data_IF_845835777768
#
_entry.id   IF_845835777768
#
_cell.length_a   1.000
_cell.length_b   1.000
_cell.length_c   1.000
_cell.angle_alpha   90.00
_cell.angle_beta   90.00
_cell.angle_gamma   90.00
#
_symmetry.space_group_name_H-M   'P 1'
#
loop_
_entity.id
_entity.type
_entity.pdbx_description
1 polymer ?
#
# COMPACT_ATOMS: atom_id res chain seq x y z
N UNK A 1 13.61 -8.18 20.54
CA UNK A 1 13.71 -6.98 19.74
C UNK A 1 14.29 -6.87 18.36
N UNK A 2 15.10 -7.57 18.31
CA UNK A 2 16.40 -7.24 16.96
C UNK A 2 15.43 -7.86 15.63
N UNK A 3 14.45 -8.93 15.76
CA UNK A 3 13.49 -9.75 15.25
C UNK A 3 12.22 -8.49 14.90
N UNK A 4 11.56 -7.94 15.77
CA UNK A 4 10.65 -6.91 15.60
C UNK A 4 11.45 -5.59 14.60
N UNK A 5 12.58 -5.52 14.68
CA UNK A 5 13.15 -4.36 14.31
C UNK A 5 13.45 -4.63 13.13
N UNK A 6 13.70 -5.72 13.08
CA UNK A 6 13.60 -6.58 11.02
C UNK A 6 12.53 -6.52 10.41
N UNK A 7 11.45 -7.04 10.72
CA UNK A 7 9.85 -6.95 9.95
C UNK A 7 9.51 -5.40 10.36
N UNK A 8 9.50 -4.63 11.11
CA UNK A 8 9.58 -3.52 10.95
C UNK A 8 10.22 -2.81 9.56
N UNK A 9 11.53 -3.12 9.42
CA UNK A 9 11.94 -2.81 8.14
C UNK A 9 11.78 -3.59 7.19
N UNK A 10 11.53 -4.72 6.89
CA UNK A 10 10.75 -5.27 6.02
C UNK A 10 9.22 -4.43 5.34
N UNK A 11 8.71 -3.96 6.86
CA UNK A 11 7.34 -3.92 6.24
C UNK A 11 7.45 -2.26 5.53
N UNK A 12 8.32 -1.02 5.90
CA UNK A 12 8.86 -0.06 5.50
C UNK A 12 9.50 -0.03 3.91
N UNK A 13 10.10 -1.37 4.04
CA UNK A 13 10.39 -1.74 2.54
C UNK A 13 9.76 -1.87 1.65
N UNK A 14 8.61 -2.62 1.84
CA UNK A 14 7.43 -2.71 1.17
C UNK A 14 6.52 -1.55 0.90
N UNK A 15 6.38 -0.61 2.09
CA UNK A 15 5.35 0.34 1.49
C UNK A 15 6.32 1.47 0.95
N UNK A 16 7.44 1.30 0.86
CA UNK A 16 8.44 2.09 0.04
C UNK A 16 8.85 2.26 -1.24
N UNK A 17 8.88 0.54 -1.44
CA UNK A 17 9.66 0.26 -2.57
C UNK A 17 9.22 0.68 -3.94
N UNK A 18 7.88 0.92 -4.35
CA UNK A 18 7.35 1.70 -4.97
C UNK A 18 7.23 3.37 -5.83
N UNK A 19 7.75 3.88 -4.13
CA UNK A 19 7.20 5.39 -3.74
C UNK A 19 7.94 6.69 -5.00
N UNK A 20 9.02 6.17 -5.77
CA UNK A 20 9.35 6.81 -6.69
C UNK A 20 8.47 6.62 -8.04
N UNK A 21 6.86 5.61 -8.21
CA UNK A 21 6.55 5.72 -9.26
C UNK A 21 5.29 7.41 -8.70
N UNK A 22 5.47 7.34 -7.38
CA UNK A 22 5.12 9.09 -7.25
C UNK A 22 6.08 10.38 -7.79
N UNK A 23 7.29 10.12 -7.82
CA UNK A 23 8.62 10.86 -7.28
C UNK A 23 8.65 11.04 -9.27
N UNK A 24 8.77 9.90 -9.85
CA UNK A 24 9.06 9.90 -10.99
C UNK A 24 7.93 11.09 -11.61
N UNK A 25 6.67 11.08 -11.51
CA UNK A 25 5.72 11.55 -12.12
C UNK A 25 5.42 13.59 -11.75
N UNK A 26 6.11 13.53 -11.34
CA UNK A 26 6.83 14.60 -10.25
C UNK A 26 7.77 15.48 -10.36
N UNK A 27 9.01 14.96 -10.25
CA UNK A 27 10.26 15.38 -9.99
C UNK A 27 10.90 14.80 -11.68
N UNK A 28 11.83 16.28 -11.78
CA UNK A 28 12.72 16.13 -12.77
C UNK A 28 14.09 17.40 -11.65
N UNK A 29 15.06 16.87 -11.99
CA UNK A 29 16.43 15.63 -12.47
C UNK A 29 15.78 14.16 -11.96
N UNK A 30 16.23 13.63 -12.89
CA UNK A 30 16.33 11.80 -12.37
C UNK A 30 17.45 11.97 -11.87
N UNK A 31 17.43 10.60 -10.91
CA UNK A 31 18.44 10.70 -9.63
C UNK A 31 19.76 10.17 -10.55
N UNK A 32 20.69 10.26 -9.75
CA UNK A 32 22.20 9.33 -9.61
C UNK A 32 22.33 8.03 -9.67
N UNK A 33 21.47 7.35 -8.87
CA UNK A 33 21.78 6.03 -9.29
C UNK A 33 20.71 5.14 -10.23
N UNK A 34 21.32 4.06 -10.69
CA UNK A 34 20.48 2.95 -11.80
C UNK A 34 19.94 1.82 -11.52
N UNK A 35 18.74 1.57 -11.46
CA UNK A 35 18.08 0.44 -11.54
C UNK A 35 17.34 -0.19 -12.71
N UNK A 36 17.03 -1.33 -12.30
CA UNK A 36 16.08 -2.18 -13.66
C UNK A 36 14.81 -0.95 -13.99
N UNK A 37 14.48 -0.64 -13.30
CA UNK A 37 12.98 0.02 -13.91
C UNK A 37 13.67 1.59 -13.35
N UNK A 38 13.03 2.68 -13.68
CA UNK A 38 13.42 4.02 -14.03
C UNK A 38 12.76 4.91 -12.27
N UNK A 39 11.63 4.28 -11.88
CA UNK A 39 11.13 4.51 -10.36
C UNK A 39 11.84 3.03 -9.35
N UNK A 40 12.92 2.95 -9.39
CA UNK A 40 13.82 2.23 -8.43
C UNK A 40 14.67 3.31 -7.71
N UNK A 41 16.04 3.78 -8.88
CA UNK A 41 16.12 5.19 -8.39
C UNK A 41 15.63 6.58 -7.30
N UNK A 42 14.42 6.62 -7.53
CA UNK A 42 13.47 7.15 -7.72
C UNK A 42 13.05 7.17 -6.13
N UNK A 43 12.71 5.77 -5.39
CA UNK A 43 12.50 5.15 -4.63
C UNK A 43 13.64 5.18 -3.64
N UNK A 44 14.40 4.94 -4.29
CA UNK A 44 15.83 5.21 -3.15
C UNK A 44 16.21 6.53 -2.29
N UNK A 45 16.64 7.29 -3.81
CA UNK A 45 16.52 8.71 -3.29
C UNK A 45 15.49 8.97 -2.22
N UNK A 46 14.06 9.08 -2.32
CA UNK A 46 13.33 9.28 -1.35
C UNK A 46 13.74 9.27 -0.07
N UNK A 47 13.90 7.44 0.23
CA UNK A 47 14.78 6.83 1.36
C UNK A 47 15.80 7.34 1.71
N UNK A 48 16.50 7.74 0.91
CA UNK A 48 18.17 8.39 1.28
C UNK A 48 18.05 10.15 1.86
N UNK A 49 17.05 10.40 1.52
CA UNK A 49 16.15 12.10 1.70
C UNK A 49 15.73 11.79 3.00
N UNK A 50 15.17 10.53 3.46
CA UNK A 50 14.72 10.65 4.78
C UNK A 50 15.14 9.00 5.76
N UNK A 51 16.30 9.06 5.51
CA UNK A 51 17.30 8.05 6.06
C UNK A 51 17.38 8.14 7.98
N UNK A 52 16.93 8.78 8.63
CA UNK A 52 16.44 9.62 10.00
C UNK A 52 15.23 8.78 10.25
N UNK A 53 14.35 8.66 10.02
CA UNK A 53 13.16 8.37 10.20
C UNK A 53 13.52 6.77 10.07
N UNK A 54 14.65 6.11 9.52
CA UNK A 54 14.58 4.61 9.62
C UNK A 54 16.14 3.96 10.33
N UNK A 55 15.63 3.08 11.15
CA UNK A 55 17.07 2.60 12.14
C UNK A 55 17.72 1.83 11.54
N UNK A 56 17.27 1.14 10.20
CA UNK A 56 17.65 0.56 9.49
C UNK A 56 17.73 0.91 7.80
N UNK A 57 18.26 2.62 7.71
CA UNK A 57 18.19 2.74 6.16
C UNK A 57 18.57 2.21 4.96
N UNK A 58 20.14 1.52 5.45
CA UNK A 58 20.37 0.57 4.32
C UNK A 58 19.55 -0.22 4.08
N UNK A 59 18.85 -1.01 4.58
CA UNK A 59 17.76 -2.36 3.95
C UNK A 59 16.73 -1.55 3.33
N UNK A 60 16.37 -0.55 3.69
CA UNK A 60 15.05 -0.04 3.41
C UNK A 60 15.64 0.66 1.69
N UNK A 61 16.67 1.21 1.44
CA UNK A 61 17.11 1.71 0.21
C UNK A 61 17.55 0.99 -0.59
N UNK A 62 18.18 -0.28 -0.02
CA UNK A 62 18.71 -1.49 -0.96
C UNK A 62 17.56 -1.78 -1.60
N UNK A 63 16.62 -2.32 -0.52
CA UNK A 63 14.95 -2.90 -0.73
C UNK A 63 14.56 -2.03 -2.03
N UNK A 64 14.52 -0.88 -1.75
CA UNK A 64 13.89 0.06 -3.01
C UNK A 64 14.53 0.28 -4.74
N UNK A 65 15.57 0.04 -4.52
CA UNK A 65 16.74 0.39 -5.27
C UNK A 65 16.48 -1.27 -6.10
N UNK A 66 16.38 -2.61 -5.55
CA UNK A 66 16.74 -3.63 -6.38
C UNK A 66 15.63 -4.79 -6.32
N UNK A 67 14.28 -4.43 -5.66
CA UNK A 67 13.19 -5.03 -5.48
C UNK A 67 12.93 -5.63 -6.89
N UNK A 68 13.35 -5.30 -8.20
CA UNK A 68 12.98 -6.03 -9.58
C UNK A 68 14.31 -6.94 -9.94
N UNK A 69 15.28 -6.73 -8.76
CA UNK A 69 16.36 -7.39 -9.55
C UNK A 69 17.24 -7.81 -7.94
N UNK A 70 16.53 -8.51 -7.50
CA UNK A 70 17.31 -8.93 -5.75
C UNK A 70 18.08 -9.45 -5.72
N UNK A 71 19.44 -9.49 -5.06
CA UNK A 71 20.51 -10.28 -4.65
C UNK A 71 20.59 -10.62 -3.25
N UNK A 72 20.13 -9.51 -2.48
CA UNK A 72 19.93 -9.90 -0.98
C UNK A 72 18.51 -10.38 -0.83
N UNK A 73 18.81 -11.35 0.83
CA UNK A 73 17.52 -12.10 1.24
C UNK A 73 16.16 -11.17 1.56
N UNK A 74 16.59 -10.05 1.67
CA UNK A 74 15.36 -8.74 2.02
C UNK A 74 15.40 -8.18 0.88
N UNK A 75 16.16 -8.10 -0.08
CA UNK A 75 15.47 -7.62 -1.49
C UNK A 75 14.33 -8.75 -2.32
N UNK A 76 14.77 -10.08 -1.82
CA UNK A 76 14.19 -11.05 -2.58
C UNK A 76 12.95 -11.37 -1.84
N UNK A 77 12.29 -11.37 -0.53
CA UNK A 77 11.36 -10.98 0.27
C UNK A 77 10.35 -10.11 -0.02
N UNK A 78 10.31 -8.63 -0.53
CA UNK A 78 10.47 -7.59 -0.93
C UNK A 78 9.73 -7.77 -2.49
N UNK A 79 10.32 -8.54 -3.13
CA UNK A 79 10.75 -8.63 -4.84
C UNK A 79 9.22 -10.01 -4.75
N UNK A 80 9.07 -11.50 -4.02
CA UNK A 80 8.71 -12.22 -3.79
C UNK A 80 6.66 -11.48 -3.99
N UNK A 81 7.22 -10.57 -2.44
CA UNK A 81 6.14 -10.12 -2.04
C UNK A 81 5.28 -9.04 -3.35
N UNK A 82 6.04 -8.15 -4.08
CA UNK A 82 5.43 -7.85 -5.35
C UNK A 82 5.02 -8.38 -6.22
N UNK A 83 5.54 -9.44 -6.78
CA UNK A 83 5.09 -10.57 -7.63
C UNK A 83 3.76 -11.23 -7.03
N UNK A 84 3.57 -11.13 -6.01
CA UNK A 84 2.13 -11.61 -5.57
C UNK A 84 1.09 -10.65 -5.22
N UNK A 85 1.56 -9.39 -4.98
CA UNK A 85 0.22 -8.62 -4.99
C UNK A 85 0.08 -7.88 -6.24
N UNK A 86 0.76 -8.48 -7.26
CA UNK A 86 0.18 -7.78 -8.83
C UNK A 86 0.13 -9.56 -9.23
N UNK A 87 -0.08 -10.39 -9.25
CA UNK A 87 -0.38 -11.61 -9.66
C UNK A 87 -1.98 -11.50 -10.61
N UNK A 88 -2.87 -10.79 -9.70
CA UNK A 88 -3.80 -11.17 -10.40
C UNK A 88 -4.47 -9.51 -10.91
N UNK A 89 -3.71 -8.32 -11.37
CA UNK A 89 -3.86 -7.24 -12.12
C UNK A 89 -4.40 -7.61 -13.29
N UNK A 90 -5.53 -6.66 -13.42
CA UNK A 90 -6.57 -6.90 -14.40
C UNK A 90 -5.67 -6.62 -16.28
N UNK A 91 -5.83 -7.32 -17.12
CA UNK A 91 -5.23 -7.08 -18.25
C UNK A 91 -6.31 -5.99 -19.30
N UNK A 92 -5.58 -4.94 -19.60
CA UNK A 92 -6.39 -4.00 -20.58
C UNK A 92 -7.20 -4.71 -21.79
N UNK A 93 -8.73 -4.62 -22.10
CA UNK A 93 -8.74 -4.72 -23.54
C UNK A 93 -8.03 -4.05 -24.67
N UNK A 94 -7.84 -5.14 -25.68
CA UNK A 94 -7.59 -5.33 -27.01
C UNK A 94 -7.49 -4.06 -27.69
N UNK A 95 -6.87 -3.45 -28.05
CA UNK A 95 -7.54 -2.16 -28.98
C UNK A 95 -7.86 -0.82 -28.37
N UNK A 96 -7.66 -0.53 -27.12
CA UNK A 96 -7.72 0.64 -26.17
C UNK A 96 -6.57 1.43 -26.58
N UNK A 97 -5.73 2.22 -27.44
CA UNK A 97 -5.00 3.31 -27.63
C UNK A 97 -5.38 4.36 -26.19
N UNK A 98 -4.67 3.69 -24.66
CA UNK A 98 -4.32 5.02 -23.92
C UNK A 98 -3.40 6.27 -24.58
N UNK A 99 -3.05 7.31 -23.97
CA UNK A 99 -2.56 8.08 -24.22
C UNK A 99 -1.25 7.55 -23.88
N UNK A 100 -0.24 7.71 -24.59
CA UNK A 100 1.32 7.39 -24.91
C UNK A 100 2.34 8.18 -23.47
N UNK A 101 2.32 7.54 -22.66
CA UNK A 101 3.29 7.99 -22.03
C UNK A 101 3.01 7.31 -20.31
N UNK A 102 3.93 6.99 -19.63
CA UNK A 102 4.07 5.61 -18.49
C UNK A 102 3.80 7.16 -17.31
N UNK A 103 3.90 8.07 -17.02
CA UNK A 103 3.65 8.91 -15.93
C UNK A 103 2.21 9.75 -15.54
N UNK A 104 1.56 9.49 -16.95
CA UNK A 104 0.28 10.34 -16.71
C UNK A 104 -1.05 9.51 -16.32
N UNK A 105 -1.07 8.25 -16.47
CA UNK A 105 -2.62 7.96 -16.53
C UNK A 105 -3.04 8.09 -15.03
N UNK A 106 -4.68 8.17 -14.97
CA UNK A 106 -5.01 8.69 -13.76
C UNK A 106 -5.66 7.15 -13.59
N UNK A 107 -5.64 6.92 -11.89
CA UNK A 107 -5.94 5.98 -11.41
C UNK A 107 -7.62 5.36 -11.98
N UNK A 108 -8.25 4.43 -12.52
CA UNK A 108 -9.76 4.23 -12.76
C UNK A 108 -10.60 3.43 -11.23
N UNK A 109 -11.64 4.02 -11.23
CA UNK A 109 -12.15 4.04 -9.78
C UNK A 109 -12.75 1.97 -10.33
N UNK A 110 -12.72 1.69 -9.12
CA UNK A 110 -12.85 0.17 -9.17
C UNK A 110 -14.90 0.22 -9.28
N UNK A 111 -15.80 1.20 -8.98
CA UNK A 111 -16.88 1.35 -9.44
C UNK A 111 -17.09 1.20 -10.55
N UNK A 112 -16.53 2.36 -11.83
CA UNK A 112 -16.87 2.28 -12.88
C UNK A 112 -16.47 0.77 -13.96
N UNK A 113 -14.89 0.12 -13.06
CA UNK A 113 -15.03 -1.14 -13.64
C UNK A 113 -16.56 -2.30 -13.53
N UNK A 114 -17.00 -2.05 -12.05
CA UNK A 114 -18.09 -2.84 -12.08
C UNK A 114 -19.53 -2.64 -12.55
N UNK A 115 -19.27 -1.45 -12.79
CA UNK A 115 -20.27 -1.42 -13.83
C UNK A 115 -19.93 -1.25 -15.46
N UNK A 116 -19.38 -2.09 -16.12
CA UNK A 116 -18.63 -2.39 -16.85
C UNK A 116 -18.06 -1.43 -18.04
N UNK A 117 -17.34 -0.48 -17.38
CA UNK A 117 -16.47 1.25 -17.97
C UNK A 117 -17.23 1.79 -18.80
N UNK A 118 -18.63 1.81 -18.33
CA UNK A 118 -19.55 2.51 -19.15
C UNK A 118 -19.79 4.04 -18.57
N UNK A 119 -18.96 4.74 -17.17
CA UNK A 119 -19.27 5.55 -16.36
C UNK A 119 -18.90 6.69 -17.48
N UNK A 120 -19.21 8.08 -17.70
CA UNK A 120 -18.70 9.47 -18.31
C UNK A 120 -17.64 9.94 -17.72
N UNK A 121 -17.38 9.32 -16.16
CA UNK A 121 -16.39 9.48 -15.31
C UNK A 121 -15.58 8.70 -14.60
N UNK A 122 -14.34 8.29 -15.22
CA UNK A 122 -14.45 6.42 -14.98
C UNK A 122 -12.96 6.96 -14.02
N UNK A 123 -12.23 7.82 -13.88
CA UNK A 123 -11.06 8.46 -12.76
C UNK A 123 -11.17 8.89 -11.74
N UNK A 124 -10.40 8.16 -10.55
CA UNK A 124 -10.45 9.24 -9.39
C UNK A 124 -9.37 11.10 -9.41
N UNK A 125 -9.95 11.71 -9.02
CA UNK A 125 -9.42 13.05 -8.86
C UNK A 125 -7.97 12.53 -8.13
N UNK A 126 -7.18 13.54 -8.91
CA UNK A 126 -5.72 13.53 -8.23
C UNK A 126 -5.66 14.67 -6.92
N UNK A 127 -5.40 14.09 -5.89
CA UNK A 127 -5.28 15.09 -4.57
C UNK A 127 -5.12 14.62 -3.29
N UNK A 128 -4.80 15.00 -2.04
CA UNK A 128 -4.91 14.58 -1.05
C UNK A 128 -6.68 14.35 -0.57
N UNK A 129 -6.28 12.73 0.10
CA UNK A 129 -7.75 12.11 0.96
C UNK A 129 -8.22 12.88 1.38
N UNK A 130 -9.52 13.17 1.21
CA UNK A 130 -9.58 14.30 1.59
C UNK A 130 -11.89 14.02 1.83
N UNK A 131 -12.30 14.19 2.74
CA UNK A 131 -14.09 13.91 2.91
C UNK A 131 -14.73 14.89 1.79
N UNK A 132 -14.26 16.07 1.20
CA UNK A 132 -15.38 16.56 -0.04
C UNK A 132 -15.17 15.94 -1.16
N UNK A 133 -16.52 15.93 -1.85
CA UNK A 133 -16.94 15.61 -2.74
C UNK A 133 -16.50 15.19 -4.15
N UNK A 134 -15.73 16.42 -4.45
CA UNK A 134 -15.09 17.22 -5.69
C UNK A 134 -13.58 16.16 -5.31
N UNK A 135 -13.30 15.67 -3.66
CA UNK A 135 -11.64 15.16 -4.08
C UNK A 135 -11.84 13.58 -3.59
N UNK A 136 -12.91 13.45 -3.81
CA UNK A 136 -12.85 11.55 -3.31
C UNK A 136 -14.19 10.79 -4.88
N UNK A 137 -14.93 11.76 -5.19
CA UNK A 137 -16.03 11.12 -6.10
C UNK A 137 -15.15 10.68 -7.76
N UNK A 138 -15.22 9.73 -8.13
CA UNK A 138 -14.72 9.85 -9.94
C UNK A 138 -15.30 11.30 -10.66
N UNK A 139 -13.99 10.95 -11.65
CA UNK A 139 -14.28 12.70 -12.46
C UNK A 139 -13.93 11.88 -13.49
N UNK A 140 -14.31 12.71 -15.16
CA UNK A 140 -14.20 12.92 -16.34
C UNK A 140 -12.96 13.11 -16.96
N UNK A 141 -12.35 14.44 -15.85
CA UNK A 141 -11.17 15.22 -16.10
C UNK A 141 -9.87 14.87 -16.27
N UNK A 142 -8.75 14.89 -17.11
CA UNK A 142 -7.76 14.48 -16.85
C UNK A 142 -7.11 15.31 -15.35
N UNK A 143 -6.22 14.48 -15.06
CA UNK A 143 -5.13 15.45 -13.96
C UNK A 143 -4.63 16.61 -14.44
N UNK A 144 -4.51 18.23 -14.10
CA UNK A 144 -3.81 18.87 -14.09
C UNK A 144 -2.06 18.59 -14.89
N UNK A 145 -1.25 19.42 -15.66
CA UNK A 145 0.32 18.74 -15.61
C UNK A 145 1.05 18.70 -13.88
N UNK A 146 0.40 19.73 -13.37
CA UNK A 146 1.34 20.43 -12.39
C UNK A 146 0.65 19.61 -10.96
N UNK A 147 -0.54 18.56 -10.88
CA UNK A 147 -1.04 18.08 -9.62
C UNK A 147 -0.23 16.99 -9.49
N UNK A 148 0.15 16.00 -9.96
CA UNK A 148 1.00 15.50 -9.01
C UNK A 148 2.47 15.57 -8.60
N UNK A 149 3.06 16.82 -9.47
CA UNK A 149 4.06 17.73 -8.70
C UNK A 149 3.54 18.35 -7.51
N UNK A 150 2.69 18.70 -7.49
CA UNK A 150 1.65 19.55 -5.87
C UNK A 150 1.74 18.72 -4.58
N UNK A 151 0.75 17.54 -5.82
CA UNK A 151 1.03 16.34 -4.41
C UNK A 151 2.17 16.19 -3.66
N UNK A 152 3.26 15.80 -4.87
CA UNK A 152 4.67 15.04 -4.08
C UNK A 152 4.57 15.95 -3.09
N UNK A 153 5.43 17.45 -3.31
CA UNK A 153 5.39 18.13 -2.58
C UNK A 153 4.81 18.36 -0.93
N UNK A 154 3.19 18.83 -1.28
CA UNK A 154 2.50 17.93 0.20
C UNK A 154 3.01 17.17 0.58
N UNK A 155 2.95 15.72 0.46
CA UNK A 155 3.46 14.73 0.63
C UNK A 155 5.21 14.82 1.39
N UNK A 156 5.78 14.59 0.45
CA UNK A 156 7.56 15.32 0.93
C UNK A 156 7.66 16.41 2.21
N UNK A 157 6.58 17.29 2.21
CA UNK A 157 6.74 18.05 3.70
C UNK A 157 5.91 17.17 4.74
N UNK A 158 5.27 16.70 4.48
CA UNK A 158 4.36 16.06 5.54
C UNK A 158 5.67 14.75 6.09
N UNK A 159 6.07 14.04 5.19
CA UNK A 159 7.26 12.85 5.13
C UNK A 159 8.10 13.87 6.35
N UNK A 160 8.79 14.71 5.85
CA UNK A 160 9.66 15.62 7.02
C UNK A 160 9.11 15.92 8.34
N UNK A 161 7.70 15.31 8.29
CA UNK A 161 7.29 15.55 9.97
C UNK A 161 7.31 14.51 10.83
N UNK A 162 7.70 13.17 10.08
CA UNK A 162 7.38 11.89 11.02
C UNK A 162 9.02 12.10 11.91
N UNK A 163 8.29 11.93 13.02
CA UNK A 163 9.34 12.56 14.40
C UNK A 163 9.75 11.08 15.14
N UNK A 164 9.41 10.01 14.68
CA UNK A 164 9.47 8.71 15.07
C UNK A 164 9.77 7.17 14.26
N UNK A 165 10.86 7.20 14.64
CA UNK A 165 12.07 6.18 13.75
C UNK A 165 11.05 4.82 13.45
N UNK A 166 11.06 4.32 12.45
CA UNK A 166 10.31 2.78 12.09
C UNK A 166 8.47 2.76 12.16
N UNK A 167 8.17 4.04 12.25
CA UNK A 167 6.72 4.56 12.47
C UNK A 167 5.97 4.09 11.08
N UNK A 168 5.60 2.35 11.10
CA UNK A 168 4.84 1.77 10.10
C UNK A 168 3.65 2.44 10.13
N UNK A 169 3.07 2.77 11.19
CA UNK A 169 1.52 3.31 11.36
C UNK A 169 1.40 4.79 10.38
N UNK A 170 2.64 5.62 10.57
CA UNK A 170 2.78 7.22 10.22
C UNK A 170 2.42 6.84 9.03
N UNK A 171 3.88 5.92 8.40
CA UNK A 171 3.76 6.17 6.59
C UNK A 171 3.02 5.23 6.21
N UNK A 172 2.61 4.14 6.67
CA UNK A 172 0.93 3.60 5.85
C UNK A 172 0.19 5.53 5.94
N UNK A 173 -0.61 5.29 6.73
CA UNK A 173 -1.75 6.83 6.98
C UNK A 173 -0.87 7.86 5.75
N UNK A 174 0.18 8.21 5.88
CA UNK A 174 0.97 8.92 4.83
C UNK A 174 0.60 8.90 3.51
N UNK A 175 0.65 7.53 3.15
CA UNK A 175 0.92 6.79 1.96
C UNK A 175 -0.65 7.14 1.39
N UNK A 176 -1.56 6.52 2.46
CA UNK A 176 -3.28 6.82 2.13
C UNK A 176 -3.62 7.80 2.09
N UNK A 177 -2.93 8.78 2.72
CA UNK A 177 -3.51 10.17 2.06
C UNK A 177 -2.90 11.11 0.68
N UNK A 178 -1.81 10.26 0.40
CA UNK A 178 -1.13 10.52 -0.86
C UNK A 178 -1.32 9.96 -2.08
N UNK A 179 -0.88 8.55 -1.82
CA UNK A 179 -1.19 7.68 -2.61
C UNK A 179 -2.42 6.90 -3.29
N UNK A 180 -3.51 7.00 -2.79
CA UNK A 180 -4.57 6.86 -2.57
C UNK A 180 -5.05 6.65 -4.30
N UNK A 181 -4.68 7.73 -4.83
CA UNK A 181 -5.10 8.09 -6.09
C UNK A 181 -4.19 8.22 -7.04
N UNK A 182 -3.49 7.57 -6.77
CA UNK A 182 -1.72 7.25 -8.21
C UNK A 182 -1.75 5.79 -8.38
N UNK A 183 -1.98 5.21 -9.44
CA UNK A 183 -1.72 3.99 -10.13
C UNK A 183 -0.45 2.83 -9.57
N UNK A 184 -0.59 1.78 -9.10
CA UNK A 184 0.09 1.10 -9.07
C UNK A 184 0.74 0.81 -10.10
N UNK A 185 0.53 0.88 -11.33
CA UNK A 185 1.29 0.34 -12.73
C UNK A 185 0.28 0.99 -13.70
N UNK A 186 1.43 1.97 -14.34
CA UNK A 186 0.80 2.43 -15.66
C UNK A 186 1.06 1.85 -16.82
N UNK A 187 1.44 0.46 -16.81
CA UNK A 187 1.89 -0.28 -18.16
C UNK A 187 0.68 -0.37 -18.99
N UNK A 188 0.98 -0.31 -20.19
CA UNK A 188 -0.29 0.01 -20.87
C UNK A 188 -1.35 -1.38 -21.00
N UNK A 189 -0.45 -2.23 -21.17
CA UNK A 189 -1.31 -4.09 -20.97
C UNK A 189 -2.18 -4.35 -19.73
N UNK A 190 -2.01 -3.33 -18.67
CA UNK A 190 -3.17 -3.10 -17.34
C UNK A 190 -4.25 -2.39 -17.24
N UNK A 191 -5.07 -2.83 -16.98
CA UNK A 191 -6.06 -1.38 -16.37
C UNK A 191 -5.21 -0.72 -14.99
N UNK A 192 -5.26 0.39 -15.07
CA UNK A 192 -4.57 1.39 -13.46
C UNK A 192 -5.90 1.17 -12.47
N UNK A 193 -6.20 0.37 -12.08
CA UNK A 193 -7.32 0.32 -10.85
C UNK A 193 -6.99 -0.67 -9.60
N UNK A 194 -5.88 -0.40 -9.36
CA UNK A 194 -5.19 -0.76 -8.06
C UNK A 194 -3.93 0.57 -7.69
N UNK A 195 -4.43 1.01 -6.52
CA UNK A 195 -3.45 2.04 -5.90
C UNK A 195 -2.39 1.59 -5.42
N UNK A 196 -1.12 2.39 -5.51
CA UNK A 196 0.00 2.62 -5.15
C UNK A 196 -0.13 2.21 -3.39
N UNK A 197 -1.01 2.85 -2.65
CA UNK A 197 -1.33 3.09 -1.98
C UNK A 197 -1.76 1.23 -1.13
N UNK A 198 -2.67 0.80 -1.77
CA UNK A 198 -3.66 -0.39 -1.94
C UNK A 198 -1.90 -1.41 -2.33
N UNK A 199 -1.38 -1.52 -2.98
CA UNK A 199 -0.48 -2.30 -3.80
C UNK A 199 0.40 -2.16 -2.53
N UNK A 200 1.30 -1.02 -2.57
CA UNK A 200 2.45 -0.90 -1.25
C UNK A 200 1.97 -1.60 0.09
N UNK A 201 0.77 -1.55 0.42
CA UNK A 201 -0.20 -1.61 1.76
C UNK A 201 0.14 -3.17 1.93
N UNK A 202 -0.27 -4.02 0.42
CA UNK A 202 -0.29 -5.41 -0.03
C UNK A 202 0.88 -6.34 -0.16
N UNK A 203 1.87 -4.99 -0.19
CA UNK A 203 3.47 -5.83 -0.58
C UNK A 203 4.02 -6.26 1.04
N UNK A 204 3.60 -4.86 1.94
CA UNK A 204 4.16 -4.66 2.94
C UNK A 204 3.58 -6.14 3.83
N UNK A 205 2.49 -6.01 3.90
CA UNK A 205 1.83 -7.48 4.61
C UNK A 205 2.20 -8.39 4.45
N UNK A 206 2.79 -8.70 2.90
CA UNK A 206 3.40 -9.96 2.30
C UNK A 206 4.42 -10.40 2.73
N UNK A 207 5.46 -9.32 2.64
CA UNK A 207 6.69 -8.92 2.68
C UNK A 207 7.23 -9.59 4.47
N UNK A 208 6.62 -9.15 5.34
CA UNK A 208 6.23 -9.53 7.03
C UNK A 208 5.93 -10.93 7.05
N UNK A 209 5.05 -11.13 6.13
CA UNK A 209 4.82 -12.92 5.94
C UNK A 209 5.90 -13.47 5.98
N UNK A 210 6.76 -13.76 4.53
CA UNK A 210 8.04 -14.49 3.93
C UNK A 210 9.05 -14.14 5.05
N UNK A 211 9.16 -12.82 5.10
CA UNK A 211 10.05 -12.47 6.08
C UNK A 211 10.49 -13.38 7.59
N UNK A 212 9.24 -13.19 8.29
CA UNK A 212 9.34 -13.94 9.51
C UNK A 212 9.39 -15.69 9.00
N UNK A 213 8.43 -16.20 7.77
CA UNK A 213 8.87 -17.58 7.94
C UNK A 213 10.05 -17.69 7.33
N UNK A 214 10.76 -17.29 6.73
CA UNK A 214 11.84 -17.50 5.31
C UNK A 214 13.00 -16.43 5.53
N UNK A 215 13.13 -15.48 6.34
CA UNK A 215 14.01 -14.39 6.01
C UNK A 215 15.48 -14.84 5.91
N UNK A 216 15.76 -15.72 7.14
CA UNK A 216 16.98 -16.13 7.51
C UNK A 216 17.40 -17.48 6.54
N UNK A 217 16.33 -18.49 5.17
CA UNK A 217 16.79 -19.13 4.61
C UNK A 217 16.76 -18.54 3.35
N UNK A 218 17.46 -19.00 2.80
CA UNK A 218 17.90 -18.17 1.04
C UNK A 218 17.66 -19.59 0.01
N UNK A 219 17.63 -20.73 0.23
CA UNK A 219 17.68 -21.82 -0.56
C UNK A 219 15.91 -21.43 -0.59
N UNK A 220 15.02 -21.67 0.11
CA UNK A 220 13.67 -21.31 0.66
C UNK A 220 13.35 -19.75 -0.34
N UNK A 221 13.88 -18.83 0.25
CA UNK A 221 14.00 -17.88 -1.02
C UNK A 221 13.73 -17.71 -1.82
N UNK A 222 15.20 -18.56 -2.84
CA UNK A 222 15.02 -18.97 -3.89
C UNK A 222 14.25 -19.56 -5.06
N UNK A 223 13.92 -20.67 -3.91
CA UNK A 223 12.33 -21.50 -4.22
C UNK A 223 11.22 -20.60 -4.47
N UNK A 224 10.83 -19.85 -3.53
CA UNK A 224 9.81 -18.96 -3.74
C UNK A 224 10.22 -18.04 -4.96
N UNK A 225 11.10 -17.38 -4.98
CA UNK A 225 11.64 -16.70 -6.42
C UNK A 225 11.66 -17.14 -7.87
N UNK A 226 11.84 -18.70 -7.95
CA UNK A 226 11.30 -19.12 -9.12
C UNK A 226 10.01 -19.25 -9.49
N UNK A 227 9.20 -19.74 -8.27
CA UNK A 227 7.96 -20.47 -8.36
C UNK A 227 7.17 -19.16 -8.61
N UNK A 228 7.33 -18.05 -8.08
CA UNK A 228 6.46 -16.74 -8.79
C UNK A 228 6.85 -16.24 -9.78
N UNK A 229 7.91 -16.83 -10.56
CA UNK A 229 7.79 -16.05 -11.72
C UNK A 229 7.36 -17.15 -13.28
N UNK A 230 7.20 -18.30 -12.62
CA UNK A 230 6.68 -19.53 -13.03
C UNK A 230 4.91 -19.37 -13.12
N UNK A 231 4.59 -18.55 -12.19
CA UNK A 231 3.21 -18.56 -11.93
C UNK A 231 2.31 -19.87 -11.49
N UNK A 232 3.72 -20.85 -10.82
CA UNK A 232 3.48 -22.04 -9.89
C UNK A 232 3.11 -22.33 -8.47
N UNK A 233 3.20 -20.90 -8.20
CA UNK A 233 3.14 -20.42 -6.56
C UNK A 233 1.94 -21.40 -6.12
N UNK A 234 1.76 -23.09 -5.93
CA UNK A 234 0.96 -23.41 -4.48
C UNK A 234 1.89 -23.32 -2.80
N UNK A 235 2.74 -22.57 -2.79
CA UNK A 235 3.80 -22.80 -1.78
C UNK A 235 2.69 -21.67 -0.87
N UNK A 236 2.52 -21.84 0.34
CA UNK A 236 1.28 -21.07 1.66
C UNK A 236 2.69 -20.14 1.98
N UNK A 237 2.23 -18.79 1.67
CA UNK A 237 3.55 -17.83 2.09
C UNK A 237 3.06 -16.74 3.36
N UNK A 238 1.59 -16.91 3.80
CA UNK A 238 0.90 -16.31 4.48
C UNK A 238 -1.03 -16.98 4.66
N UNK A 239 -0.69 -16.73 5.98
CA UNK A 239 -2.28 -17.25 6.86
C UNK A 239 -3.22 -15.67 6.61
N UNK A 240 -4.44 -16.40 6.22
CA UNK A 240 -5.64 -15.29 6.32
C UNK A 240 -6.37 -15.73 7.49
N UNK A 241 -5.96 -14.71 8.84
CA UNK A 241 -7.12 -14.92 9.95
C UNK A 241 -8.16 -13.74 10.04
N UNK A 242 -8.85 -14.57 10.37
CA UNK A 242 -10.61 -13.54 10.37
C UNK A 242 -10.94 -13.87 12.12
N UNK A 243 -11.01 -12.84 12.55
CA UNK A 243 -11.71 -12.60 13.99
C UNK A 243 -13.41 -11.93 13.35
N UNK A 244 -14.34 -12.18 14.50
CA UNK A 244 -15.75 -12.06 14.38
C UNK A 244 -16.17 -11.88 15.60
N UNK A 245 -16.18 -10.92 15.64
CA UNK A 245 -17.45 -10.46 17.20
C UNK A 245 -19.21 -10.41 16.83
N UNK A 246 -19.77 -11.85 17.86
CA UNK A 246 -20.80 -12.05 17.86
C UNK A 246 -21.64 -11.27 18.36
N UNK A 247 -22.98 -10.93 18.03
CA UNK A 247 -24.37 -10.41 19.31
C UNK A 247 -23.98 -8.89 18.76
N UNK A 248 -23.27 -8.37 18.14
CA UNK A 248 -23.80 -6.88 17.51
C UNK A 248 -24.90 -6.52 17.37
N UNK A 249 -25.96 -7.28 16.31
CA UNK A 249 -27.19 -6.31 16.01
C UNK A 249 -27.78 -6.86 17.96
N UNK A 250 -27.83 -7.51 18.61
CA UNK A 250 -28.14 -7.58 20.12
C UNK A 250 -27.98 -6.95 21.04
N UNK A 251 -26.72 -6.58 20.79
CA UNK A 251 -25.98 -5.34 21.66
C UNK A 251 -27.10 -3.85 21.16
N UNK A 252 -26.64 -3.44 20.05
CA UNK A 252 -27.07 -2.36 19.41
C UNK A 252 -28.08 -1.96 19.35
N UNK A 253 -29.23 -3.26 20.09
CA UNK A 253 -30.85 -2.74 19.81
C UNK A 253 -31.19 -3.22 21.54
N UNK A 254 -30.83 -3.43 22.00
CA UNK A 254 -30.99 -3.49 23.55
C UNK A 254 -31.09 -2.23 24.13
N UNK A 255 -32.44 -1.54 23.32
CA UNK A 255 -32.60 0.06 23.92
C UNK A 255 -33.87 0.06 24.22
N UNK A 256 -33.68 1.18 25.87
CA UNK A 256 -35.00 1.59 26.26
C UNK A 256 -35.51 2.86 25.67
N UNK A 257 -36.46 3.26 25.51
CA UNK A 257 -37.42 4.17 24.73
C UNK A 257 -36.85 5.80 24.67
N UNK A 258 -36.00 6.42 26.13
CA UNK A 258 -35.25 7.23 26.15
C UNK A 258 -34.19 7.19 25.51
N UNK A 259 -34.05 8.27 24.74
CA UNK A 259 -32.15 8.62 24.19
C UNK A 259 -31.80 7.62 23.10
N UNK A 260 -32.63 6.92 22.75
CA UNK A 260 -32.36 5.43 21.90
C UNK A 260 -31.26 6.00 20.59
N UNK A 261 -31.76 7.15 19.98
CA UNK A 261 -30.41 7.35 19.24
C UNK A 261 -29.33 7.96 19.41
N UNK A 262 -28.91 8.44 20.69
CA UNK A 262 -27.57 8.52 21.63
C UNK A 262 -26.93 7.07 21.74
N UNK A 263 -27.80 6.77 22.55
CA UNK A 263 -27.46 5.11 22.87
C UNK A 263 -27.00 4.30 21.75
N UNK A 264 -27.81 4.24 20.46
CA UNK A 264 -27.38 3.91 19.63
C UNK A 264 -25.95 3.94 18.67
N UNK A 265 -25.45 5.02 18.45
CA UNK A 265 -24.75 6.18 18.11
C UNK A 265 -23.18 5.83 19.08
N UNK A 266 -23.59 5.87 20.41
CA UNK A 266 -22.93 5.53 21.24
C UNK A 266 -21.97 3.64 21.53
N UNK A 267 -22.78 3.12 20.89
CA UNK A 267 -23.07 1.46 21.32
C UNK A 267 -22.19 0.91 19.98
N UNK A 268 -22.84 2.05 18.60
CA UNK A 268 -21.82 1.22 17.58
C UNK A 268 -20.65 2.00 17.38
N UNK A 269 -20.63 3.44 18.07
CA UNK A 269 -18.71 3.71 18.12
C UNK A 269 -17.66 2.45 19.32
N UNK A 270 -18.63 2.46 19.88
CA UNK A 270 -18.10 1.25 21.40
C UNK A 270 -17.59 -0.16 20.45
N UNK A 271 -18.62 -1.13 19.54
CA UNK A 271 -18.23 -1.98 19.21
C UNK A 271 -16.98 -1.66 18.08
N UNK A 272 -16.87 -0.80 17.23
CA UNK A 272 -15.79 0.03 16.47
C UNK A 272 -14.37 -0.29 17.11
N UNK A 273 -14.41 0.79 18.96
CA UNK A 273 -13.36 0.97 19.34
C UNK A 273 -13.04 -0.58 19.47
N UNK A 274 -13.44 -1.13 20.22
CA UNK A 274 -13.61 -2.44 20.22
C UNK A 274 -12.71 -3.70 19.38
N UNK A 275 -13.45 -3.60 18.36
CA UNK A 275 -12.72 -4.39 17.37
C UNK A 275 -10.94 -3.85 16.82
N UNK A 276 -11.05 -2.43 16.89
CA UNK A 276 -10.08 -1.88 16.52
C UNK A 276 -8.85 -2.16 17.89
N UNK A 277 -9.29 -2.37 19.20
CA UNK A 277 -8.37 -2.63 20.03
C UNK A 277 -7.94 -3.93 20.36
N UNK A 278 -8.69 -5.00 20.04
CA UNK A 278 -8.54 -6.39 19.82
C UNK A 278 -7.54 -6.80 18.76
N UNK A 279 -7.70 -5.85 17.70
CA UNK A 279 -6.80 -6.39 16.05
C UNK A 279 -5.52 -5.74 16.90
N UNK A 280 -4.98 -4.62 17.44
CA UNK A 280 -4.22 -4.09 17.54
C UNK A 280 -3.89 -5.40 18.87
N UNK A 281 -4.08 -5.47 19.96
CA UNK A 281 -3.70 -5.94 20.82
C UNK A 281 -3.22 -7.44 20.59
N UNK A 282 -4.25 -8.45 19.56
CA UNK A 282 -3.12 -9.65 18.95
C UNK A 282 -1.94 -9.04 17.96
N UNK A 283 -1.99 -8.27 17.55
CA UNK A 283 -0.74 -7.61 16.21
C UNK A 283 0.36 -7.29 17.19
N UNK A 284 0.16 -6.59 18.43
CA UNK A 284 0.93 -6.39 19.43
C UNK A 284 1.52 -7.28 20.13
N UNK A 285 0.44 -8.45 20.16
CA UNK A 285 0.91 -9.91 21.11
C UNK A 285 1.88 -10.18 19.88
N UNK A 286 1.87 -10.32 19.10
CA UNK A 286 2.82 -11.33 18.05
C UNK A 286 3.66 -10.35 17.33
N UNK A 287 4.02 -9.00 17.85
CA UNK A 287 5.11 -8.48 17.69
C UNK A 287 4.97 -8.24 15.73
N UNK A 288 3.89 -7.76 15.40
CA UNK A 288 3.71 -7.42 13.87
C UNK A 288 3.11 -6.24 13.84
N UNK A 289 3.48 -5.39 12.28
CA UNK A 289 3.02 -4.15 12.15
C UNK A 289 1.55 -4.33 11.92
N UNK A 290 1.03 -2.57 12.04
CA UNK A 290 -0.52 -2.51 11.55
C UNK A 290 -0.42 -2.80 10.27
N UNK A 291 -0.11 -2.97 9.11
CA UNK A 291 0.30 -3.63 8.04
C UNK A 291 -0.71 -4.60 7.51
N UNK A 292 -0.54 -5.76 8.83
CA UNK A 292 -1.21 -7.04 8.83
C UNK A 292 -2.94 -6.84 8.63
N UNK A 293 -2.83 -5.74 9.52
CA UNK A 293 -4.60 -5.25 9.77
C UNK A 293 -5.54 -5.45 8.34
N UNK A 294 -5.08 -6.16 7.68
CA UNK A 294 -6.13 -6.00 6.02
C UNK A 294 -7.33 -4.74 6.03
N UNK A 295 -8.09 -5.29 7.06
CA UNK A 295 -9.21 -4.73 7.02
C UNK A 295 -10.08 -5.13 9.09
N UNK A 296 -10.74 -3.79 9.36
CA UNK A 296 -10.94 -3.25 10.91
C UNK A 296 -12.13 -3.19 10.35
N UNK A 297 -13.25 -4.15 10.58
CA UNK A 297 -14.93 -3.33 10.27
C UNK A 297 -15.40 -3.56 11.65
N UNK A 298 -16.52 -3.35 11.92
CA UNK A 298 -17.81 -3.78 12.43
C UNK A 298 -17.99 -5.03 12.99
N UNK A 299 -17.33 -5.54 13.49
CA UNK A 299 -17.14 -7.18 13.72
C UNK A 299 -17.14 -8.17 13.04
#
# INVERSE_FOLDING_TARGET
MAEASYLLSLALGGLLHDIGKFRECAVSPEPAEHGKYTHEPHSHAFVELRQEAFSQPDRVRAIALAHHDPQLPDEKVVCIADRLASAERAAAPAGEEHATGRARRPLVSLIARAHGHRPEAPNLPVGPLDYRRDALFPCAEHPDKDAYSQLWRAFEADSGRIARKDDVETWLHLLQKYAWCIPASAAEKEVPDVSLFDHSRSVAALAVCIGAAHGADEDALNCLLAATKENSANIPVAMLVRMDVRGIQSFLYSLTAKGAAKSLRGRSFYIGLVCDALARRVLHALGLPITQALYIGGG
#
